data_IF_989953438970
#
_entry.id   IF_989953438970
#
_cell.length_a   1.000
_cell.length_b   1.000
_cell.length_c   1.000
_cell.angle_alpha   90.00
_cell.angle_beta   90.00
_cell.angle_gamma   90.00
#
_symmetry.space_group_name_H-M   'P 1'
#
loop_
_entity.id
_entity.type
_entity.pdbx_description
1 polymer ?
#
# COMPACT_ATOMS: atom_id res chain seq x y z
N UNK A 1 42.13 84.69 1.57
CA UNK A 1 40.85 84.31 1.81
C UNK A 1 40.96 83.09 1.09
N UNK A 2 41.17 82.09 2.30
CA UNK A 2 41.08 80.86 2.11
C UNK A 2 40.00 80.06 3.56
N UNK A 3 39.49 79.54 3.27
CA UNK A 3 38.72 78.70 3.81
C UNK A 3 39.28 77.08 3.78
N UNK A 4 39.47 76.37 4.81
CA UNK A 4 40.39 75.33 4.90
C UNK A 4 38.98 74.18 5.32
N UNK A 5 38.93 73.17 4.38
CA UNK A 5 37.83 72.30 4.47
C UNK A 5 38.87 71.13 5.26
N UNK A 6 38.14 71.09 6.32
CA UNK A 6 38.44 69.97 7.49
C UNK A 6 37.99 68.63 6.18
N UNK A 7 39.04 67.66 6.34
CA UNK A 7 38.36 65.87 5.98
C UNK A 7 38.44 65.27 7.36
N UNK A 8 36.73 65.07 7.83
CA UNK A 8 37.00 64.10 8.96
C UNK A 8 37.12 62.59 7.90
N UNK A 9 37.82 62.33 8.81
CA UNK A 9 37.76 60.35 8.26
C UNK A 9 37.39 59.69 9.75
N UNK A 10 36.25 59.02 8.53
CA UNK A 10 35.50 58.27 9.86
C UNK A 10 36.45 56.95 9.53
N UNK A 11 37.06 56.66 10.69
CA UNK A 11 37.56 55.10 10.87
C UNK A 11 36.60 54.39 11.45
N UNK A 12 35.88 53.47 10.41
CA UNK A 12 35.09 52.33 10.91
C UNK A 12 35.86 50.85 11.30
N UNK A 13 35.74 50.62 12.90
CA UNK A 13 36.28 49.54 13.69
C UNK A 13 35.19 48.25 13.19
N UNK A 14 35.60 47.79 12.13
CA UNK A 14 35.03 46.55 11.94
C UNK A 14 35.32 45.43 12.63
N UNK A 15 34.49 45.35 13.79
CA UNK A 15 34.45 44.23 15.20
C UNK A 15 33.84 42.75 14.22
N UNK A 16 34.79 41.85 13.49
CA UNK A 16 34.66 40.64 13.34
C UNK A 16 34.81 39.88 14.40
N UNK A 17 33.31 39.66 15.17
CA UNK A 17 32.59 38.67 15.83
C UNK A 17 32.63 37.89 15.28
N UNK A 18 33.29 36.49 15.09
CA UNK A 18 33.66 35.29 14.85
C UNK A 18 32.66 34.50 16.05
N UNK A 19 31.41 34.71 16.07
CA UNK A 19 30.46 33.64 16.38
C UNK A 19 30.60 32.81 15.58
N UNK A 20 31.16 31.19 16.53
CA UNK A 20 30.87 30.06 16.49
C UNK A 20 29.39 29.89 16.78
N UNK A 21 28.77 29.47 15.39
CA UNK A 21 27.35 29.13 15.43
C UNK A 21 27.88 27.51 15.10
N UNK A 22 28.16 26.84 16.31
CA UNK A 22 28.07 25.53 16.11
C UNK A 22 26.51 25.01 16.05
N UNK A 23 26.62 24.84 14.74
CA UNK A 23 25.17 24.40 13.77
C UNK A 23 24.34 23.02 14.91
N UNK A 24 24.20 23.25 15.87
CA UNK A 24 23.11 21.72 16.16
C UNK A 24 22.34 21.77 15.13
N UNK A 25 22.85 20.87 13.91
CA UNK A 25 22.19 19.90 13.02
C UNK A 25 21.20 19.41 14.44
N UNK A 26 20.04 19.63 14.83
CA UNK A 26 18.78 18.84 15.51
C UNK A 26 19.00 17.77 14.27
N UNK A 27 19.51 16.37 14.32
CA UNK A 27 18.57 15.42 13.99
C UNK A 27 17.24 15.69 14.19
N UNK A 28 16.50 15.55 13.30
CA UNK A 28 15.04 16.01 13.66
C UNK A 28 14.80 14.74 13.78
N UNK A 29 14.19 14.02 15.03
CA UNK A 29 13.59 12.55 15.47
C UNK A 29 12.53 13.02 14.01
N UNK A 30 12.66 11.94 13.24
CA UNK A 30 11.23 11.47 12.39
C UNK A 30 10.38 11.01 13.15
N UNK A 31 9.70 12.36 13.21
CA UNK A 31 8.31 11.37 14.15
C UNK A 31 7.81 11.02 12.78
N UNK A 32 7.50 9.52 12.82
CA UNK A 32 7.10 8.87 11.88
C UNK A 32 5.51 9.22 11.64
N UNK A 33 4.54 10.52 11.34
CA UNK A 33 3.49 10.74 11.55
C UNK A 33 2.25 9.39 11.51
N UNK A 34 1.34 9.31 12.48
CA UNK A 34 0.83 8.03 12.47
C UNK A 34 -0.53 8.41 11.51
N UNK A 35 -0.37 7.48 10.49
CA UNK A 35 -1.31 7.81 9.54
C UNK A 35 -3.21 7.41 10.03
N UNK A 36 -3.84 8.65 9.57
CA UNK A 36 -5.62 8.23 9.76
C UNK A 36 -5.89 6.73 9.96
N UNK A 37 -6.38 6.27 10.79
CA UNK A 37 -7.28 5.45 10.96
C UNK A 37 -8.75 5.92 10.48
N UNK A 38 -9.21 5.26 9.12
CA UNK A 38 -10.73 5.55 8.89
C UNK A 38 -11.76 4.45 10.49
N UNK A 39 -12.76 5.04 10.59
CA UNK A 39 -14.03 4.47 11.58
C UNK A 39 -14.07 2.80 11.28
N UNK A 40 -13.60 1.97 12.56
CA UNK A 40 -13.92 0.87 11.94
C UNK A 40 -15.41 0.54 12.07
N UNK A 41 -16.19 -0.19 11.24
CA UNK A 41 -17.06 -0.70 10.67
C UNK A 41 -18.17 -1.46 11.49
N UNK A 42 -19.49 -1.26 11.97
CA UNK A 42 -20.30 -1.79 12.94
C UNK A 42 -21.67 -1.86 11.71
N UNK A 43 -22.37 -2.84 12.65
CA UNK A 43 -23.86 -2.93 11.73
C UNK A 43 -24.84 -1.73 11.05
N UNK A 44 -25.16 -2.38 9.93
CA UNK A 44 -25.82 -0.95 9.42
C UNK A 44 -25.27 -0.34 8.82
N UNK A 45 -23.58 -0.20 8.53
CA UNK A 45 -22.95 0.74 8.07
C UNK A 45 -23.16 0.33 6.76
N UNK A 46 -22.56 1.18 5.72
CA UNK A 46 -22.64 0.87 4.39
C UNK A 46 -21.24 0.81 3.25
N UNK A 47 -21.43 -0.38 2.82
CA UNK A 47 -20.05 -0.49 1.85
C UNK A 47 -20.69 -0.39 0.19
N UNK A 48 -19.58 0.64 -0.33
CA UNK A 48 -19.91 0.87 -2.03
C UNK A 48 -18.56 -0.25 -2.65
N UNK A 49 -19.64 -1.14 -2.85
CA UNK A 49 -19.08 -2.07 -4.33
C UNK A 49 -19.03 -1.26 -5.97
N UNK A 50 -17.70 -1.08 -6.24
CA UNK A 50 -17.81 -0.23 -7.20
C UNK A 50 -16.30 -1.08 -8.59
N UNK A 51 -16.01 -0.61 -9.21
CA UNK A 51 -14.64 -1.20 -10.44
C UNK A 51 -14.51 -0.10 -10.87
N UNK A 52 -13.07 0.38 -9.92
CA UNK A 52 -12.05 1.06 -10.90
C UNK A 52 -11.28 0.69 -11.53
N UNK A 53 -11.22 -0.32 -11.70
CA UNK A 53 -9.92 -1.33 -12.76
C UNK A 53 -10.99 -2.02 -14.38
N UNK A 54 -10.35 -2.94 -13.62
CA UNK A 54 -11.19 -3.98 -15.06
C UNK A 54 -12.61 -4.54 -14.59
N UNK A 55 -13.03 -4.78 -15.57
CA UNK A 55 -14.69 -5.11 -15.87
C UNK A 55 -14.93 -6.60 -14.90
N UNK A 56 -16.14 -6.69 -14.39
CA UNK A 56 -16.95 -7.91 -14.02
C UNK A 56 -17.81 -8.55 -15.10
N UNK A 57 -17.97 -9.35 -15.24
CA UNK A 57 -19.01 -10.67 -16.20
C UNK A 57 -19.71 -10.03 -16.12
N UNK A 58 -20.19 -10.21 -14.84
CA UNK A 58 -21.49 -9.87 -14.58
C UNK A 58 -21.93 -9.70 -12.94
N UNK A 59 -22.85 -9.48 -12.34
CA UNK A 59 -23.25 -9.38 -11.03
C UNK A 59 -23.13 -10.76 -9.96
N UNK A 60 -23.46 -11.86 -10.74
CA UNK A 60 -22.84 -13.69 -10.52
C UNK A 60 -21.74 -13.52 -9.81
N UNK A 61 -20.72 -13.07 -10.89
CA UNK A 61 -19.36 -13.27 -10.15
C UNK A 61 -18.94 -11.57 -8.76
N UNK A 62 -20.04 -11.30 -8.37
CA UNK A 62 -19.68 -10.68 -7.12
C UNK A 62 -20.66 -11.12 -5.53
N UNK A 63 -21.63 -11.81 -6.37
CA UNK A 63 -22.76 -12.67 -5.14
C UNK A 63 -21.52 -13.18 -3.87
N UNK A 64 -20.73 -13.68 -3.67
CA UNK A 64 -20.21 -14.06 -2.72
C UNK A 64 -19.46 -12.78 -1.70
N UNK A 65 -19.37 -12.16 -2.32
CA UNK A 65 -18.90 -10.69 -1.51
C UNK A 65 -20.21 -9.83 -1.02
N UNK A 66 -21.36 -9.81 -1.77
CA UNK A 66 -22.68 -9.19 -1.37
C UNK A 66 -23.21 -10.27 -0.05
N UNK A 67 -23.19 -11.33 -0.10
CA UNK A 67 -23.36 -12.18 1.01
C UNK A 67 -22.53 -12.30 1.70
N UNK A 68 -21.31 -11.80 1.99
CA UNK A 68 -20.41 -11.85 2.98
C UNK A 68 -20.75 -10.37 3.82
N UNK A 69 -20.57 -9.32 3.23
CA UNK A 69 -20.78 -8.15 3.66
C UNK A 69 -22.21 -8.00 4.38
N UNK A 70 -23.84 -8.56 3.79
CA UNK A 70 -24.92 -8.54 4.39
C UNK A 70 -24.16 -9.87 5.54
N UNK A 71 -24.02 -10.98 5.77
CA UNK A 71 -23.71 -11.45 7.15
C UNK A 71 -22.81 -10.91 7.67
N UNK A 72 -22.01 -10.26 7.44
CA UNK A 72 -21.52 -9.17 8.62
C UNK A 72 -22.82 -7.75 8.99
N UNK A 73 -23.77 -7.85 8.75
CA UNK A 73 -24.32 -7.11 8.57
C UNK A 73 -24.28 -5.38 7.92
N UNK A 74 -23.60 -5.22 7.29
CA UNK A 74 -23.11 -4.40 6.24
C UNK A 74 -24.25 -4.53 5.45
N UNK A 75 -24.72 -2.95 4.60
CA UNK A 75 -25.43 -2.18 4.12
C UNK A 75 -24.58 -1.72 2.68
N UNK A 76 -25.11 -3.20 1.36
CA UNK A 76 -23.86 -3.06 0.39
C UNK A 76 -24.90 -1.88 -0.42
N UNK A 77 -24.10 -0.72 -1.15
CA UNK A 77 -24.34 -0.42 -2.53
C UNK A 77 -23.34 -0.48 -3.56
N UNK A 78 -23.83 0.06 -4.96
CA UNK A 78 -23.44 0.01 -5.90
C UNK A 78 -22.76 0.98 -6.86
N UNK A 79 -21.83 1.02 -7.35
CA UNK A 79 -21.53 2.08 -8.61
C UNK A 79 -22.09 2.57 -9.56
N UNK A 80 -22.90 3.25 -10.00
CA UNK A 80 -23.38 3.27 -11.17
C UNK A 80 -23.20 2.06 -12.68
N UNK A 81 -21.88 2.17 -12.47
CA UNK A 81 -21.11 1.89 -13.73
C UNK A 81 -20.23 0.99 -13.43
N UNK A 82 -20.97 0.01 -12.30
CA UNK A 82 -19.98 -1.36 -11.93
C UNK A 82 -20.14 -2.47 -12.98
N UNK A 83 -20.75 -2.54 -13.53
CA UNK A 83 -21.25 -3.75 -15.11
C UNK A 83 -21.10 -2.70 -16.04
N UNK A 84 -20.25 -1.80 -16.15
CA UNK A 84 -19.71 -0.91 -17.65
C UNK A 84 -18.73 -1.81 -18.10
N UNK A 85 -18.55 -1.39 -19.42
CA UNK A 85 -17.35 -2.67 -20.41
C UNK A 85 -17.06 -1.57 -21.85
N UNK A 86 -16.05 -1.63 -21.62
CA UNK A 86 -15.03 -0.90 -22.43
C UNK A 86 -13.74 -1.39 -22.38
N UNK A 87 -13.44 -2.54 -23.29
CA UNK A 87 -12.50 -3.54 -23.81
C UNK A 87 -12.29 -4.15 -22.72
N UNK A 88 -11.22 -4.03 -22.13
CA UNK A 88 -10.61 -4.70 -20.49
C UNK A 88 -11.00 -3.90 -18.89
N UNK A 89 -11.38 -2.43 -19.68
CA UNK A 89 -11.75 -1.46 -18.36
C UNK A 89 -13.52 -2.08 -17.59
N UNK A 90 -13.56 -1.65 -16.62
CA UNK A 90 -15.07 -1.56 -16.27
C UNK A 90 -15.57 -0.07 -16.59
N UNK A 91 -16.06 -0.27 -18.08
CA UNK A 91 -16.33 1.13 -19.25
C UNK A 91 -15.57 2.33 -19.08
N UNK A 92 -15.31 3.30 -19.37
CA UNK A 92 -14.89 4.57 -19.79
C UNK A 92 -14.17 4.89 -18.75
N UNK A 93 -13.07 5.62 -18.56
CA UNK A 93 -11.59 6.60 -17.25
C UNK A 93 -13.20 7.44 -17.13
N UNK A 94 -13.99 7.94 -17.45
CA UNK A 94 -15.05 9.41 -16.83
C UNK A 94 -15.78 8.21 -16.12
N UNK A 95 -16.69 7.16 -16.49
CA UNK A 95 -17.46 6.37 -15.70
C UNK A 95 -16.99 5.85 -14.73
N UNK A 96 -15.74 5.47 -14.55
CA UNK A 96 -14.98 5.00 -13.46
C UNK A 96 -14.77 5.87 -12.12
N UNK A 97 -14.37 7.29 -12.35
CA UNK A 97 -13.80 8.40 -12.14
C UNK A 97 -15.15 8.84 -11.22
N UNK A 98 -16.20 8.87 -12.39
CA UNK A 98 -17.53 9.21 -11.57
C UNK A 98 -18.10 8.29 -10.21
N UNK A 99 -17.80 7.29 -10.26
CA UNK A 99 -18.15 6.34 -9.62
C UNK A 99 -17.19 6.10 -8.35
N UNK A 100 -15.89 6.44 -8.45
CA UNK A 100 -14.99 6.49 -7.59
C UNK A 100 -15.39 8.02 -6.81
N UNK A 101 -15.24 8.70 -7.12
CA UNK A 101 -15.85 10.37 -6.94
C UNK A 101 -17.02 10.48 -6.25
N UNK A 102 -18.36 10.04 -6.23
CA UNK A 102 -18.65 9.78 -5.71
C UNK A 102 -18.88 8.71 -4.61
N UNK A 103 -18.10 7.91 -4.46
CA UNK A 103 -17.81 6.85 -3.14
C UNK A 103 -17.16 7.67 -2.28
N UNK A 104 -15.99 8.51 -2.84
CA UNK A 104 -15.06 9.21 -1.88
C UNK A 104 -15.89 10.71 -1.26
N UNK A 105 -17.08 10.97 -1.99
CA UNK A 105 -17.61 12.43 -1.73
C UNK A 105 -18.37 12.30 -0.70
N UNK A 106 -19.52 10.92 -0.52
CA UNK A 106 -20.37 10.56 0.02
C UNK A 106 -20.79 9.87 1.40
N UNK A 107 -20.92 10.89 2.23
CA UNK A 107 -20.52 10.89 3.44
C UNK A 107 -21.68 9.27 4.29
N UNK A 108 -22.44 8.92 3.60
CA UNK A 108 -23.24 7.40 3.89
C UNK A 108 -22.37 6.68 4.16
N UNK A 109 -21.16 6.09 2.83
CA UNK A 109 -20.23 5.08 2.75
C UNK A 109 -19.25 5.45 3.54
N UNK A 110 -18.95 4.02 4.15
CA UNK A 110 -18.04 4.10 5.37
C UNK A 110 -16.73 3.07 4.71
N UNK A 111 -17.21 2.51 3.78
CA UNK A 111 -16.23 1.48 3.21
C UNK A 111 -16.36 1.78 1.46
N UNK A 112 -15.39 1.25 0.62
CA UNK A 112 -15.55 1.62 -0.67
C UNK A 112 -14.41 0.09 -0.83
N UNK A 113 -15.26 -1.41 -1.27
CA UNK A 113 -14.87 -2.30 -2.13
C UNK A 113 -14.45 -2.45 -3.18
N UNK A 114 -13.31 -2.29 -3.58
CA UNK A 114 -13.37 -2.57 -5.27
C UNK A 114 -13.46 -3.74 -5.67
N UNK A 115 -14.48 -4.15 -6.62
CA UNK A 115 -14.65 -5.45 -6.85
C UNK A 115 -13.99 -6.21 -7.94
N UNK A 116 -13.12 -5.70 -8.33
CA UNK A 116 -11.72 -6.60 -8.59
C UNK A 116 -10.85 -5.62 -9.49
N UNK A 117 -9.39 -6.18 -8.89
CA UNK A 117 -8.53 -5.27 -9.86
C UNK A 117 -8.37 -5.60 -11.35
N UNK A 118 -7.23 -5.69 -11.83
CA UNK A 118 -7.57 -6.01 -13.15
C UNK A 118 -6.23 -4.88 -13.92
N UNK A 119 -6.44 -3.82 -14.43
CA UNK A 119 -5.99 -2.84 -14.88
C UNK A 119 -6.85 -1.42 -15.65
N UNK A 120 -6.51 -0.14 -14.67
CA UNK A 120 -7.31 1.04 -14.94
C UNK A 120 -6.95 1.80 -13.92
N UNK A 121 -6.81 1.55 -12.95
CA UNK A 121 -7.07 2.80 -11.50
C UNK A 121 -5.72 3.52 -11.78
N UNK A 122 -4.77 3.52 -12.52
CA UNK A 122 -3.76 4.77 -13.03
C UNK A 122 -4.03 5.62 -13.42
N UNK A 123 -5.08 5.06 -14.46
CA UNK A 123 -5.75 6.09 -15.49
C UNK A 123 -6.68 7.14 -14.79
N UNK A 124 -7.59 6.95 -13.61
CA UNK A 124 -8.51 7.92 -12.73
C UNK A 124 -7.74 8.40 -12.00
N UNK A 125 -6.59 7.86 -11.25
CA UNK A 125 -6.12 8.84 -10.07
C UNK A 125 -5.83 9.92 -9.56
N UNK A 126 -5.66 10.09 -11.07
CA UNK A 126 -5.11 12.18 -11.15
C UNK A 126 -6.66 12.85 -11.18
N UNK A 127 -7.67 12.06 -11.44
CA UNK A 127 -9.13 12.79 -11.97
C UNK A 127 -9.78 13.16 -10.28
N UNK A 128 -9.37 12.46 -9.59
CA UNK A 128 -9.91 12.75 -8.20
C UNK A 128 -9.63 12.93 -7.45
N UNK A 129 -10.61 13.81 -6.70
CA UNK A 129 -10.52 15.07 -5.58
C UNK A 129 -10.99 14.12 -4.66
N UNK A 130 -9.90 14.42 -3.20
CA UNK A 130 -9.73 13.44 -2.48
C UNK A 130 -10.28 14.39 -0.90
N UNK A 131 -10.44 15.89 -1.24
CA UNK A 131 -10.48 16.47 -0.34
C UNK A 131 -11.70 16.56 0.73
N UNK A 132 -12.55 15.68 0.46
CA UNK A 132 -14.17 15.10 1.32
C UNK A 132 -13.64 14.22 1.97
N UNK A 133 -13.33 13.35 1.13
CA UNK A 133 -12.12 12.01 2.03
C UNK A 133 -11.46 11.79 3.00
N UNK A 134 -10.16 13.24 2.59
CA UNK A 134 -9.54 13.66 3.70
C UNK A 134 -10.42 14.16 5.32
N UNK A 135 -11.45 14.35 4.79
CA UNK A 135 -12.26 15.10 6.43
C UNK A 135 -13.11 13.99 6.74
N UNK A 136 -13.41 13.25 5.69
CA UNK A 136 -14.34 11.81 6.24
C UNK A 136 -13.92 10.41 6.06
N UNK A 137 -12.89 9.83 6.37
CA UNK A 137 -11.96 9.35 5.73
C UNK A 137 -12.57 7.71 5.87
N UNK A 138 -12.49 7.02 4.76
CA UNK A 138 -13.43 5.52 4.90
C UNK A 138 -12.69 4.58 4.31
N UNK A 139 -12.60 3.00 4.68
CA UNK A 139 -11.58 2.35 4.22
C UNK A 139 -11.89 1.95 2.72
N UNK A 140 -10.22 1.90 2.27
CA UNK A 140 -10.53 1.57 0.73
C UNK A 140 -10.27 0.37 0.45
N UNK A 141 -10.40 -1.09 0.33
CA UNK A 141 -10.28 -2.36 0.46
C UNK A 141 -10.24 -3.32 -0.92
N UNK A 142 -9.00 -3.59 -1.49
CA UNK A 142 -8.92 -4.45 -2.53
C UNK A 142 -7.53 -5.03 -2.40
N UNK A 143 -6.97 -5.15 -3.94
CA UNK A 143 -5.67 -5.95 -3.72
C UNK A 143 -5.09 -5.63 -5.69
N UNK A 144 -3.84 -6.01 -5.48
CA UNK A 144 -3.77 -6.13 -7.48
C UNK A 144 -3.75 -4.31 -7.30
N UNK A 145 -4.35 -4.14 -8.63
CA UNK A 145 -4.63 -2.91 -9.18
C UNK A 145 -5.19 -1.67 -8.72
N UNK A 146 -5.61 -2.04 -7.43
CA UNK A 146 -6.23 -1.50 -6.27
C UNK A 146 -4.90 -0.51 -5.29
N UNK A 147 -3.67 -0.99 -5.46
CA UNK A 147 -2.24 -0.70 -4.90
C UNK A 147 -2.33 0.79 -4.98
N UNK A 148 -2.95 1.24 -6.25
CA UNK A 148 -2.66 2.43 -7.10
C UNK A 148 -3.28 3.32 -5.72
N UNK A 149 -4.39 3.05 -5.68
CA UNK A 149 -5.42 4.19 -4.89
C UNK A 149 -4.75 4.32 -3.07
N UNK A 150 -4.27 2.41 -2.97
CA UNK A 150 -3.65 2.47 -1.91
C UNK A 150 -2.42 3.70 -0.99
N UNK A 151 -1.29 3.93 -2.47
CA UNK A 151 -0.56 4.47 -1.96
C UNK A 151 -1.04 6.36 -1.89
N UNK A 152 -1.65 6.31 -2.72
CA UNK A 152 -2.35 7.66 -3.12
C UNK A 152 -2.90 7.99 -1.72
N UNK A 153 -3.93 7.33 -1.03
CA UNK A 153 -4.21 7.61 0.45
C UNK A 153 -3.05 7.15 1.48
N UNK A 154 -2.68 6.48 1.19
CA UNK A 154 -1.53 6.83 2.12
C UNK A 154 -0.10 7.89 2.19
N UNK A 155 -0.25 8.50 0.62
CA UNK A 155 0.50 10.10 0.64
C UNK A 155 -0.34 11.04 1.69
N UNK A 156 -1.45 10.93 1.46
CA UNK A 156 -2.56 11.31 2.47
C UNK A 156 -2.31 11.55 3.57
N UNK A 157 -2.16 10.54 4.05
CA UNK A 157 -1.85 10.31 5.62
C UNK A 157 -3.05 9.47 6.36
N UNK A 158 -3.64 8.64 5.27
CA UNK A 158 -4.70 7.45 5.73
C UNK A 158 -4.06 5.82 5.27
N UNK A 159 -5.06 5.26 5.99
CA UNK A 159 -4.87 3.83 6.20
C UNK A 159 -5.12 3.45 5.21
N UNK A 160 -5.47 2.25 4.44
CA UNK A 160 -6.37 1.19 3.89
C UNK A 160 -5.78 -0.46 3.55
N UNK A 161 -6.74 -1.23 3.13
CA UNK A 161 -6.94 -2.76 3.59
C UNK A 161 -6.68 -3.40 2.23
N UNK A 162 -4.96 -4.07 2.07
CA UNK A 162 -5.08 -4.99 0.87
C UNK A 162 -6.18 -6.42 1.87
N UNK A 163 -6.66 -6.68 0.60
CA UNK A 163 -7.47 -7.78 0.97
C UNK A 163 -8.09 -8.12 -0.07
N UNK A 164 -8.53 -9.52 0.23
CA UNK A 164 -9.86 -10.23 -0.94
C UNK A 164 -10.98 -9.12 -1.20
N UNK A 165 -11.39 -9.45 -2.65
CA UNK A 165 -12.38 -8.43 -3.67
C UNK A 165 -13.85 -9.28 -3.69
N UNK A 166 -14.50 -8.93 -4.49
CA UNK A 166 -15.80 -10.00 -3.83
C UNK A 166 -15.69 -10.86 -5.31
N UNK A 167 -14.96 -10.37 -6.27
CA UNK A 167 -15.13 -11.40 -7.57
C UNK A 167 -13.70 -12.26 -7.54
N UNK A 168 -13.55 -12.25 -6.45
CA UNK A 168 -12.24 -13.67 -6.33
C UNK A 168 -12.98 -14.54 -4.94
N UNK A 169 -13.98 -14.26 -4.28
CA UNK A 169 -14.70 -14.78 -3.14
C UNK A 169 -15.45 -15.67 -3.49
N UNK A 170 -15.21 -17.13 -2.70
CA UNK A 170 -15.64 -18.23 -2.58
C UNK A 170 -16.08 -18.64 -1.22
N UNK A 171 -17.58 -18.22 -1.13
CA UNK A 171 -17.92 -18.70 0.60
C UNK A 171 -17.68 -20.17 0.74
N UNK A 172 -17.46 -21.09 -0.11
CA UNK A 172 -17.36 -22.78 0.16
C UNK A 172 -16.25 -23.17 0.16
N UNK A 173 -15.35 -21.80 0.05
CA UNK A 173 -13.72 -22.69 -0.18
C UNK A 173 -13.31 -22.64 0.86
N UNK A 174 -12.59 -23.51 1.99
CA UNK A 174 -11.99 -23.67 3.17
C UNK A 174 -10.72 -23.06 3.31
N UNK A 175 -10.39 -22.43 1.82
CA UNK A 175 -8.79 -22.33 1.81
C UNK A 175 -8.94 -20.94 2.15
N UNK A 176 -10.06 -20.23 1.95
CA UNK A 176 -9.88 -18.44 1.66
C UNK A 176 -10.98 -18.15 3.20
N UNK A 177 -11.02 -19.19 4.22
CA UNK A 177 -11.66 -19.06 5.51
C UNK A 177 -10.88 -17.99 6.43
N UNK A 178 -9.37 -18.01 6.50
CA UNK A 178 -8.58 -17.05 6.81
C UNK A 178 -8.64 -15.70 6.63
N UNK A 179 -8.48 -15.28 5.37
CA UNK A 179 -8.86 -14.24 4.38
C UNK A 179 -10.23 -14.08 4.50
N UNK A 180 -11.15 -14.06 4.75
CA UNK A 180 -12.59 -13.48 5.34
C UNK A 180 -12.69 -13.17 6.54
N UNK A 181 -11.88 -14.07 7.71
CA UNK A 181 -12.19 -13.53 9.11
C UNK A 181 -10.79 -12.34 9.54
N UNK A 182 -9.72 -12.15 8.41
CA UNK A 182 -8.96 -11.59 8.58
C UNK A 182 -9.48 -10.03 8.18
N UNK A 183 -10.17 -10.12 7.07
CA UNK A 183 -10.59 -8.90 6.58
C UNK A 183 -11.74 -8.44 7.32
N UNK A 184 -12.45 -9.34 8.03
CA UNK A 184 -13.92 -8.94 9.11
C UNK A 184 -13.30 -8.15 10.03
N UNK A 185 -12.12 -9.13 11.23
CA UNK A 185 -11.31 -8.57 11.83
C UNK A 185 -10.72 -6.66 11.69
N UNK A 186 -9.90 -6.62 10.43
CA UNK A 186 -9.39 -5.40 10.08
C UNK A 186 -10.49 -4.39 10.10
N UNK A 187 -12.11 -5.27 9.49
CA UNK A 187 -12.29 -3.85 8.84
C UNK A 187 -13.31 -2.87 10.33
N UNK A 188 -14.00 -4.47 11.49
CA UNK A 188 -14.57 -4.32 12.77
C UNK A 188 -13.68 -3.96 14.14
N UNK A 189 -12.00 -3.69 13.84
CA UNK A 189 -11.50 -3.09 15.14
C UNK A 189 -10.81 -4.22 15.48
N UNK A 190 -10.92 -5.52 15.29
CA UNK A 190 -10.48 -6.44 16.28
C UNK A 190 -8.57 -6.97 15.70
N UNK A 191 -8.70 -7.78 17.06
CA UNK A 191 -6.58 -7.65 17.04
C UNK A 191 -6.38 -8.60 15.89
N UNK A 192 -5.83 -7.68 14.50
CA UNK A 192 -5.08 -8.52 13.42
C UNK A 192 -3.65 -8.53 14.28
N UNK A 193 -2.95 -10.43 13.79
CA UNK A 193 -1.80 -10.54 14.25
C UNK A 193 -1.54 -12.45 13.32
N UNK A 194 -0.95 -12.17 12.74
CA UNK A 194 -0.23 -13.27 11.88
C UNK A 194 0.68 -13.93 12.66
N UNK A 195 0.60 -15.17 12.72
CA UNK A 195 1.48 -16.21 12.66
C UNK A 195 1.63 -17.24 11.55
N UNK A 196 2.91 -17.04 11.07
CA UNK A 196 2.82 -18.52 9.52
C UNK A 196 4.44 -19.34 10.19
N UNK A 197 4.34 -20.30 9.43
CA UNK A 197 5.99 -21.08 9.39
C UNK A 197 6.63 -20.66 8.87
N UNK A 198 7.68 -20.20 8.88
CA UNK A 198 8.79 -19.26 8.35
C UNK A 198 9.54 -20.55 7.53
N UNK A 199 9.63 -19.63 6.00
CA UNK A 199 10.63 -19.53 4.83
C UNK A 199 12.12 -20.38 5.16
N UNK A 200 12.60 -21.15 4.72
CA UNK A 200 14.35 -21.37 5.56
C UNK A 200 14.85 -20.06 4.84
N UNK A 201 14.60 -19.36 3.92
CA UNK A 201 15.45 -18.77 2.88
C UNK A 201 15.02 -16.94 3.83
N UNK A 202 14.45 -17.28 5.15
CA UNK A 202 13.92 -15.81 5.89
C UNK A 202 15.09 -15.31 6.39
N UNK A 203 15.47 -14.34 6.57
CA UNK A 203 16.25 -13.24 6.81
C UNK A 203 16.19 -12.96 8.78
N UNK A 204 15.99 -13.76 9.38
CA UNK A 204 16.06 -13.31 10.70
C UNK A 204 16.17 -11.88 11.08
N UNK A 205 15.37 -11.70 12.34
CA UNK A 205 15.44 -10.30 12.46
C UNK A 205 14.23 -10.26 13.10
N UNK A 206 14.00 -8.48 13.88
CA UNK A 206 12.98 -7.93 14.09
C UNK A 206 13.10 -6.09 13.27
N UNK A 207 11.11 -5.85 12.85
CA UNK A 207 11.91 -4.91 12.65
C UNK A 207 10.78 -4.19 12.95
N UNK A 208 9.68 -2.75 12.63
CA UNK A 208 8.94 -2.71 12.94
C UNK A 208 9.12 -0.83 12.12
N UNK A 209 7.63 -0.84 11.73
CA UNK A 209 7.38 0.36 10.62
C UNK A 209 5.88 0.56 9.96
N UNK A 210 5.70 1.53 9.76
CA UNK A 210 4.28 1.35 8.94
C UNK A 210 4.49 0.20 7.75
N UNK A 211 3.19 -0.41 7.32
CA UNK A 211 3.27 -1.43 6.20
C UNK A 211 2.69 -0.33 5.32
N UNK A 212 3.33 -0.81 4.20
CA UNK A 212 2.98 0.01 2.70
C UNK A 212 3.45 -1.05 1.47
N UNK A 213 2.93 -0.98 0.12
CA UNK A 213 3.43 -1.80 -0.59
C UNK A 213 1.85 -1.85 -1.38
N UNK A 214 2.09 -3.31 -1.46
CA UNK A 214 1.34 -4.14 -2.45
C UNK A 214 1.24 -4.92 -3.77
N UNK A 215 0.99 -5.04 -4.72
CA UNK A 215 1.49 -5.48 -6.37
C UNK A 215 2.73 -4.53 -6.66
N UNK A 216 3.89 -5.81 -6.86
CA UNK A 216 5.45 -5.50 -7.39
C UNK A 216 5.18 -4.56 -8.52
N UNK A 217 4.57 -5.02 -9.33
CA UNK A 217 4.40 -4.11 -10.91
C UNK A 217 3.64 -2.98 -10.69
N UNK A 218 2.23 -3.00 -10.27
CA UNK A 218 1.60 -1.54 -10.11
C UNK A 218 2.92 -0.44 -8.73
N UNK A 219 3.47 -0.90 -7.40
CA UNK A 219 4.91 0.09 -7.12
C UNK A 219 5.15 0.21 -7.84
N UNK A 220 6.12 -0.70 -8.59
CA UNK A 220 7.14 -0.23 -9.79
C UNK A 220 6.95 0.91 -10.76
N UNK A 221 5.44 0.88 -11.13
CA UNK A 221 4.72 1.90 -12.11
C UNK A 221 4.44 3.16 -11.69
N UNK A 222 4.79 3.12 -9.69
CA UNK A 222 4.41 4.38 -9.15
C UNK A 222 5.74 5.23 -9.28
N UNK A 223 7.28 4.84 -9.65
CA UNK A 223 7.93 6.10 -9.38
C UNK A 223 8.40 6.82 -10.02
N UNK A 224 8.69 7.42 -9.27
CA UNK A 224 8.60 8.93 -9.67
C UNK A 224 7.56 9.74 -9.92
N UNK A 225 6.37 9.28 -9.61
CA UNK A 225 5.09 9.72 -9.57
C UNK A 225 4.61 10.40 -8.24
N UNK A 226 3.67 11.19 -8.10
CA UNK A 226 2.94 11.65 -6.80
C UNK A 226 2.64 10.70 -5.67
N UNK A 227 2.52 9.12 -6.55
CA UNK A 227 2.46 8.58 -5.56
C UNK A 227 3.40 7.42 -4.84
N UNK A 228 4.41 7.98 -5.65
CA UNK A 228 5.59 7.06 -5.00
C UNK A 228 5.98 7.46 -3.47
N UNK A 229 6.23 5.95 -3.28
CA UNK A 229 6.12 5.79 -2.08
C UNK A 229 7.47 6.37 -1.08
N UNK A 230 7.36 7.06 0.30
CA UNK A 230 8.90 6.99 0.86
C UNK A 230 8.95 6.01 1.60
N UNK A 231 10.00 5.48 1.57
CA UNK A 231 10.22 4.08 2.49
C UNK A 231 10.66 4.31 3.94
N UNK A 232 11.77 5.55 4.38
CA UNK A 232 11.96 5.96 5.73
C UNK A 232 11.06 5.61 6.92
N UNK A 233 11.50 4.54 7.39
CA UNK A 233 10.68 4.12 8.69
C UNK A 233 9.46 3.01 8.25
N UNK A 234 9.50 2.45 6.96
CA UNK A 234 7.85 1.43 6.52
C UNK A 234 8.87 0.24 6.02
N UNK A 235 7.63 -0.79 7.02
CA UNK A 235 7.60 -2.31 5.94
C UNK A 235 6.86 -2.46 4.70
N UNK A 236 7.85 -3.17 3.65
CA UNK A 236 7.59 -3.23 2.38
C UNK A 236 6.94 -4.31 2.27
N UNK A 237 5.51 -4.66 1.85
CA UNK A 237 4.80 -5.62 1.43
C UNK A 237 5.16 -6.12 0.03
N UNK A 238 5.23 -7.01 -0.69
CA UNK A 238 4.91 -6.81 -2.16
C UNK A 238 4.70 -8.21 -2.44
N UNK A 239 3.89 -8.43 -3.63
CA UNK A 239 2.93 -10.05 -4.27
C UNK A 239 3.16 -9.16 -5.73
N UNK A 240 2.95 -10.54 -6.52
CA UNK A 240 3.00 -10.27 -8.07
C UNK A 240 1.83 -11.60 -8.55
N UNK A 241 1.87 -11.38 -9.82
CA UNK A 241 1.09 -12.33 -10.40
C UNK A 241 1.27 -12.02 -11.55
N UNK A 242 1.48 -13.47 -12.78
CA UNK A 242 1.97 -13.59 -13.95
C UNK A 242 3.17 -13.13 -14.87
N UNK A 243 3.54 -12.55 -14.19
CA UNK A 243 5.38 -11.84 -14.39
C UNK A 243 6.05 -13.00 -14.33
N UNK A 244 7.14 -12.69 -15.58
CA UNK A 244 7.78 -13.29 -16.15
C UNK A 244 9.05 -12.82 -14.61
N UNK A 245 10.08 -14.40 -14.33
CA UNK A 245 11.20 -14.05 -13.36
C UNK A 245 11.82 -12.75 -13.84
N UNK A 246 12.55 -12.57 -15.20
CA UNK A 246 13.26 -11.69 -15.08
C UNK A 246 13.12 -10.01 -15.29
N UNK A 247 11.64 -10.16 -15.49
CA UNK A 247 10.59 -8.38 -15.51
C UNK A 247 10.83 -8.56 -13.80
N UNK A 248 10.46 -9.29 -12.76
CA UNK A 248 10.67 -9.66 -11.39
C UNK A 248 11.43 -9.17 -10.86
N UNK A 249 12.54 -9.76 -11.40
CA UNK A 249 14.20 -8.94 -11.13
C UNK A 249 14.64 -7.36 -11.72
N UNK A 250 13.79 -7.24 -12.86
CA UNK A 250 14.07 -6.14 -13.00
C UNK A 250 13.20 -4.53 -12.09
N UNK A 251 12.52 -5.34 -11.59
CA UNK A 251 11.93 -4.72 -11.07
C UNK A 251 12.24 -4.02 -9.70
N UNK A 252 12.49 -4.83 -9.26
CA UNK A 252 12.76 -5.14 -7.48
C UNK A 252 14.75 -4.44 -7.87
N UNK A 253 15.01 -4.85 -8.80
CA UNK A 253 16.62 -3.94 -8.82
C UNK A 253 15.85 -2.14 -9.27
N UNK A 254 14.80 -1.92 -9.88
CA UNK A 254 14.53 -0.56 -10.05
C UNK A 254 14.23 0.04 -8.61
N UNK A 255 13.59 -0.49 -7.82
CA UNK A 255 13.29 -0.11 -6.38
C UNK A 255 14.48 -0.09 -5.86
N UNK A 256 15.58 -0.99 -5.60
CA UNK A 256 16.68 -0.55 -5.34
C UNK A 256 17.83 0.32 -5.82
N UNK A 257 17.41 0.76 -6.39
CA UNK A 257 17.94 2.03 -7.37
C UNK A 257 17.38 3.35 -6.97
N UNK A 258 16.09 3.31 -6.68
CA UNK A 258 15.00 4.09 -6.11
C UNK A 258 15.51 4.65 -5.13
N UNK A 259 15.98 3.23 -4.26
CA UNK A 259 16.38 3.49 -2.53
C UNK A 259 15.16 3.07 -1.98
N UNK A 260 14.75 2.27 -2.13
CA UNK A 260 13.78 1.42 -1.39
C UNK A 260 14.34 0.80 -0.48
N UNK A 261 14.89 0.32 -0.68
CA UNK A 261 15.97 -0.86 1.07
C UNK A 261 17.05 -0.06 1.59
N UNK A 262 16.91 1.04 1.16
CA UNK A 262 18.22 1.60 2.14
C UNK A 262 17.61 2.60 3.68
N UNK A 263 16.20 2.83 3.87
CA UNK A 263 15.74 3.04 5.09
C UNK A 263 14.31 2.64 5.11
N UNK A 264 14.07 1.01 4.85
CA UNK A 264 13.29 0.15 4.88
C UNK A 264 13.53 -0.44 6.25
N UNK A 265 12.68 -0.87 6.83
CA UNK A 265 12.45 -1.37 8.14
C UNK A 265 12.07 -3.08 8.16
N UNK A 266 11.63 -3.36 7.28
CA UNK A 266 11.34 -4.91 6.85
C UNK A 266 11.08 -5.16 5.42
N UNK A 267 11.00 -6.24 5.24
CA UNK A 267 10.25 -6.55 3.73
C UNK A 267 9.66 -7.83 4.08
N UNK A 268 8.34 -7.78 3.66
CA UNK A 268 7.58 -9.07 3.13
C UNK A 268 6.44 -9.61 1.98
N UNK A 269 7.24 -10.26 1.76
CA UNK A 269 7.23 -10.66 -0.02
C UNK A 269 5.69 -12.22 0.45
N UNK A 270 4.68 -11.65 -0.35
CA UNK A 270 3.92 -12.08 -0.57
C UNK A 270 3.73 -13.59 -1.12
N UNK A 271 2.50 -14.14 -2.05
CA UNK A 271 2.30 -14.82 -3.22
C UNK A 271 3.25 -14.51 -4.52
N UNK A 272 3.65 -14.84 -5.23
CA UNK A 272 4.13 -14.37 -6.71
C UNK A 272 3.91 -15.92 -7.33
N UNK A 273 2.97 -15.74 -8.26
CA UNK A 273 2.80 -16.29 -9.42
C UNK A 273 3.03 -16.16 -10.66
N UNK A 274 4.28 -16.48 -11.02
CA UNK A 274 5.38 -16.54 -11.76
C UNK A 274 4.43 -17.33 -13.21
N UNK A 275 4.61 -16.66 -14.42
CA UNK A 275 4.34 -17.33 -15.41
C UNK A 275 5.16 -18.49 -15.95
N UNK A 276 3.84 -19.58 -16.12
CA UNK A 276 4.37 -20.86 -16.69
C UNK A 276 4.84 -21.10 -17.66
N UNK A 277 5.91 -21.76 -17.89
CA UNK A 277 7.04 -22.01 -18.90
C UNK A 277 8.29 -21.64 -19.29
N UNK A 278 8.79 -21.07 -17.79
CA UNK A 278 9.89 -20.16 -17.98
C UNK A 278 10.82 -21.25 -17.65
N UNK A 279 10.87 -22.34 -17.07
CA UNK A 279 11.65 -23.03 -15.91
C UNK A 279 12.64 -22.12 -15.58
N UNK A 280 13.92 -22.85 -14.94
CA UNK A 280 14.81 -21.89 -14.17
C UNK A 280 15.58 -22.05 -15.28
N UNK A 281 15.53 -21.20 -16.28
CA UNK A 281 16.39 -20.50 -16.98
C UNK A 281 16.93 -19.28 -16.78
N UNK A 282 16.52 -18.58 -15.86
CA UNK A 282 17.08 -17.09 -15.36
C UNK A 282 18.42 -18.09 -14.43
N UNK A 283 18.02 -18.72 -14.18
CA UNK A 283 19.05 -19.47 -12.99
C UNK A 283 19.37 -18.99 -11.58
N UNK A 284 18.32 -18.16 -11.11
CA UNK A 284 17.77 -17.62 -9.56
C UNK A 284 16.24 -17.98 -9.38
N UNK A 285 16.30 -18.27 -7.97
CA UNK A 285 15.00 -18.29 -7.29
C UNK A 285 14.04 -16.93 -6.85
N UNK A 286 13.19 -16.33 -6.92
CA UNK A 286 12.44 -15.24 -6.22
C UNK A 286 13.35 -14.89 -5.01
N UNK A 287 13.51 -15.89 -3.88
CA UNK A 287 14.38 -15.25 -2.63
C UNK A 287 15.71 -15.13 -3.18
N UNK A 288 16.52 -15.53 -3.83
CA UNK A 288 17.99 -15.77 -4.01
C UNK A 288 17.55 -13.82 -4.67
N UNK A 289 16.72 -13.24 -5.84
CA UNK A 289 16.66 -12.54 -6.18
C UNK A 289 16.11 -11.14 -5.37
N UNK A 290 15.52 -11.36 -4.49
CA UNK A 290 15.22 -10.71 -3.13
C UNK A 290 16.09 -10.55 -2.33
N UNK A 291 16.95 -11.17 -2.19
CA UNK A 291 18.27 -11.37 -0.68
C UNK A 291 19.12 -10.33 -1.16
N UNK A 292 19.55 -10.72 -2.80
CA UNK A 292 20.57 -9.90 -3.31
C UNK A 292 19.90 -8.56 -3.52
N UNK A 293 18.89 -7.96 -3.85
CA UNK A 293 18.43 -6.70 -3.86
C UNK A 293 18.83 -6.03 -2.46
N UNK A 294 18.51 -6.40 -1.14
CA UNK A 294 18.35 -6.48 -0.07
C UNK A 294 19.64 -6.20 0.44
N UNK A 295 20.81 -7.10 0.31
CA UNK A 295 22.25 -7.09 0.52
C UNK A 295 23.05 -5.85 1.03
N UNK A 296 23.68 -5.90 2.13
CA UNK A 296 24.05 -4.71 2.88
C UNK A 296 22.97 -3.87 3.57
N UNK A 297 21.93 -4.42 3.93
CA UNK A 297 20.75 -3.84 5.07
C UNK A 297 20.55 -5.24 5.77
N UNK A 298 20.14 -4.89 7.31
CA UNK A 298 19.96 -5.65 8.01
C UNK A 298 18.60 -5.67 8.34
N UNK A 299 17.47 -5.34 7.99
CA UNK A 299 16.25 -5.50 8.77
C UNK A 299 15.92 -6.83 7.99
N UNK A 300 14.92 -7.27 8.69
CA UNK A 300 14.13 -9.15 7.97
C UNK A 300 13.55 -9.04 7.38
N UNK A 301 13.37 -10.06 6.19
CA UNK A 301 12.65 -10.63 5.17
C UNK A 301 12.02 -12.01 5.46
N UNK A 302 10.68 -11.38 5.19
CA UNK A 302 10.22 -13.12 5.47
C UNK A 302 9.22 -13.39 3.92
N UNK A 303 9.29 -14.62 3.71
CA UNK A 303 9.12 -14.97 2.34
C UNK A 303 7.61 -15.61 2.60
N UNK A 304 6.85 -16.07 1.51
CA UNK A 304 5.67 -16.85 1.74
C UNK A 304 4.51 -16.49 2.53
N UNK A 305 4.58 -15.10 2.66
CA UNK A 305 3.14 -14.60 3.48
C UNK A 305 2.11 -14.28 2.78
N UNK A 306 1.27 -15.13 3.14
CA UNK A 306 -0.30 -15.39 2.59
C UNK A 306 -1.25 -14.06 2.30
N UNK A 307 -0.60 -13.45 1.70
CA UNK A 307 -1.71 -12.47 0.63
C UNK A 307 -0.86 -12.29 -0.54
N UNK A 308 -1.61 -11.88 -1.49
CA UNK A 308 -1.80 -11.97 -3.32
C UNK A 308 -2.95 -12.40 -3.82
N UNK A 309 -2.47 -13.04 -4.81
CA UNK A 309 -3.02 -13.35 -6.01
C UNK A 309 -3.55 -15.25 -5.33
N UNK A 310 -3.68 -15.70 -4.43
CA UNK A 310 -4.13 -16.58 -3.80
C UNK A 310 -5.45 -17.08 -3.12
N UNK A 311 -5.89 -18.44 -2.80
CA UNK A 311 -7.01 -18.36 -1.86
C UNK A 311 -7.03 -17.71 -0.66
N UNK A 312 -6.02 -18.02 0.30
CA UNK A 312 -5.72 -17.62 1.30
C UNK A 312 -4.84 -15.85 1.63
N UNK A 313 -5.60 -14.83 0.59
CA UNK A 313 -5.27 -13.86 0.75
C UNK A 313 -5.75 -13.05 1.97
N UNK A 314 -4.86 -12.90 3.10
CA UNK A 314 -4.97 -12.42 4.09
C UNK A 314 -4.65 -10.54 4.40
N UNK A 315 -5.89 -10.49 4.81
CA UNK A 315 -6.03 -8.17 4.98
C UNK A 315 -4.55 -8.19 5.53
N UNK A 316 -4.18 -7.17 4.88
CA UNK A 316 -2.65 -6.22 5.60
C UNK A 316 -3.61 -4.67 5.54
N UNK A 317 -3.55 -4.04 6.91
CA UNK A 317 -4.00 -3.49 7.19
C UNK A 317 -2.17 -1.73 6.63
N UNK A 318 -2.70 -0.94 5.34
CA UNK A 318 -1.70 -0.40 4.66
C UNK A 318 -1.29 0.62 5.07
N UNK A 319 -0.48 1.34 5.78
CA UNK A 319 -0.18 2.58 6.94
C UNK A 319 -0.24 2.52 8.42
N UNK A 320 -0.81 1.01 8.66
CA UNK A 320 -0.63 0.37 10.35
C UNK A 320 1.20 0.62 10.96
N UNK A 321 1.23 0.65 11.78
CA UNK A 321 2.58 0.24 12.21
C UNK A 321 2.56 -1.37 12.26
N UNK A 322 3.18 -1.75 12.14
CA UNK A 322 3.35 -3.52 12.62
C UNK A 322 4.77 -3.92 13.07
N UNK A 323 4.83 -4.46 13.61
CA UNK A 323 5.83 -5.16 14.67
C UNK A 323 6.01 -6.73 13.68
N UNK A 324 7.60 -6.94 13.10
CA UNK A 324 7.76 -7.62 12.46
C UNK A 324 8.52 -8.60 12.88
N UNK A 325 8.29 -9.96 12.67
CA UNK A 325 9.36 -11.09 13.46
C UNK A 325 9.30 -11.87 12.87
N UNK A 326 11.06 -12.05 11.86
CA UNK A 326 11.34 -13.01 11.41
C UNK A 326 11.90 -14.03 12.57
N UNK A 327 11.70 -15.06 12.22
CA UNK A 327 12.42 -16.70 13.35
C UNK A 327 12.16 -17.86 12.53
N UNK A 328 13.65 -18.50 13.22
CA UNK A 328 13.69 -19.81 12.42
C UNK A 328 12.74 -20.97 11.82
N UNK A 329 11.56 -20.95 13.30
CA UNK A 329 10.29 -22.42 12.68
C UNK A 329 8.78 -20.85 12.60
N UNK A 330 8.53 -19.72 13.46
CA UNK A 330 7.17 -19.36 13.02
C UNK A 330 7.65 -17.65 12.85
N UNK A 331 7.21 -16.77 12.03
CA UNK A 331 7.64 -15.39 11.59
C UNK A 331 6.24 -15.08 11.96
N UNK A 332 6.26 -14.13 13.17
CA UNK A 332 5.03 -12.90 13.63
C UNK A 332 5.02 -11.90 12.64
N UNK A 333 3.89 -11.16 12.51
CA UNK A 333 3.80 -9.81 12.58
C UNK A 333 2.23 -9.58 13.20
N UNK A 334 2.51 -8.16 13.66
CA UNK A 334 1.61 -7.96 14.88
C UNK A 334 0.65 -6.29 14.67
N UNK A 335 0.09 -6.34 14.02
CA UNK A 335 -0.83 -4.57 13.95
C UNK A 335 -0.77 -3.81 14.99
N UNK A 336 -0.75 -2.56 15.20
CA UNK A 336 -0.72 -1.73 16.37
C UNK A 336 -2.02 -1.10 16.00
#
# INVERSE_FOLDING_TARGET
>A
MGSKLRKVTFLAIFYLVMGQLSGFAQEGESITRELVRPPYLKKGDTVMILSPAGKIRDRKGIDAGIELANHWGLVVFFGNHLLSQDGSFAGTDQERTEDMQKALDDPSIKAIWASRGGYGTVRIIDNLDFSVFAERPKWIVGYSDITVLHNKVHELGFQSIHAQMPVTLDLENPDQKESMSSLHRALFGKKLQYKIESDEKNRLGEGMGQLVGGNLSIVYSMLASDTNLDMKGKVLFLEDVGEALYHVDRMIISLKRAGYFKECEGLIIGDFRLKKNEGNKFGKTLQELVLEAVEGTDFPVIFDFPAGHIDDNRALILGSYIELKSAKKKSRISFQ
#
